data_IF_166164976822
#
_entry.id   IF_166164976822
#
_cell.length_a   1.000
_cell.length_b   1.000
_cell.length_c   1.000
_cell.angle_alpha   90.00
_cell.angle_beta   90.00
_cell.angle_gamma   90.00
#
_symmetry.space_group_name_H-M   'P 1'
#
loop_
_entity.id
_entity.type
_entity.pdbx_description
1 polymer ?
#
# COMPACT_ATOMS: atom_id res chain seq x y z
N UNK A 1 31.42 15.04 -23.28
CA UNK A 1 29.95 15.22 -23.16
C UNK A 1 29.35 14.11 -22.13
N UNK A 2 28.76 14.14 -21.19
CA UNK A 2 28.04 13.41 -19.77
C UNK A 2 26.74 12.52 -20.51
N UNK A 3 27.02 10.88 -20.52
CA UNK A 3 25.74 10.46 -20.95
C UNK A 3 24.61 10.68 -19.79
N UNK A 4 23.34 11.20 -19.46
CA UNK A 4 22.91 11.35 -18.96
C UNK A 4 21.74 10.17 -17.68
N UNK A 5 21.90 9.16 -18.12
CA UNK A 5 21.63 8.03 -17.39
C UNK A 5 20.02 8.05 -17.70
N UNK A 6 19.56 8.05 -19.08
CA UNK A 6 18.27 7.77 -19.29
C UNK A 6 17.90 6.41 -19.59
N UNK A 7 17.04 6.03 -18.36
CA UNK A 7 16.50 4.17 -18.62
C UNK A 7 15.26 4.22 -19.84
N UNK A 8 15.72 3.42 -20.58
CA UNK A 8 14.30 2.72 -21.26
C UNK A 8 13.14 2.49 -20.66
N UNK A 9 12.26 3.16 -20.36
CA UNK A 9 11.23 2.47 -19.80
C UNK A 9 9.82 2.02 -20.64
N UNK A 10 9.87 1.50 -21.31
CA UNK A 10 9.35 1.07 -22.43
C UNK A 10 8.42 -0.09 -22.27
N UNK A 11 9.21 -1.05 -21.45
CA UNK A 11 8.87 -1.87 -20.52
C UNK A 11 8.36 -2.32 -19.57
N UNK A 12 8.28 -1.06 -19.02
CA UNK A 12 7.56 -0.83 -17.62
C UNK A 12 5.78 -0.83 -17.56
N UNK A 13 5.69 -1.79 -16.25
CA UNK A 13 3.71 -1.78 -16.23
C UNK A 13 3.16 -1.07 -15.04
N UNK A 14 2.51 0.25 -15.13
CA UNK A 14 2.20 0.54 -14.03
C UNK A 14 1.65 -0.29 -13.11
N UNK A 15 1.96 -0.76 -11.76
CA UNK A 15 1.94 -1.17 -10.71
C UNK A 15 0.23 -1.48 -10.69
N UNK A 16 -0.47 -0.78 -10.82
CA UNK A 16 -2.05 -0.97 -10.59
C UNK A 16 -2.36 -1.63 -12.10
N UNK A 17 -1.86 -1.53 -12.93
CA UNK A 17 -1.82 -2.46 -14.40
C UNK A 17 -1.52 -4.14 -14.04
N UNK A 18 -0.15 -4.13 -13.43
CA UNK A 18 0.32 -5.52 -13.48
C UNK A 18 -0.40 -6.53 -12.37
N UNK A 19 -1.41 -5.79 -11.65
CA UNK A 19 -2.87 -6.43 -10.81
C UNK A 19 -3.55 -6.83 -11.37
N UNK A 20 -4.51 -5.59 -12.07
CA UNK A 20 -5.68 -6.05 -13.12
C UNK A 20 -6.12 -7.38 -13.33
N UNK A 21 -5.12 -8.03 -13.50
CA UNK A 21 -5.41 -9.64 -14.44
C UNK A 21 -6.21 -10.36 -13.43
N UNK A 22 -5.61 -10.14 -11.95
CA UNK A 22 -5.88 -11.25 -10.70
C UNK A 22 -6.86 -10.18 -9.71
N UNK A 23 -6.56 -9.03 -9.83
CA UNK A 23 -7.34 -7.91 -8.54
C UNK A 23 -8.46 -6.81 -9.04
N UNK A 24 -9.66 -7.13 -8.77
CA UNK A 24 -10.35 -5.24 -8.81
C UNK A 24 -9.63 -4.29 -8.15
N UNK A 25 -9.95 -3.05 -8.67
CA UNK A 25 -9.12 -2.01 -8.26
C UNK A 25 -9.60 -1.47 -6.62
N UNK A 26 -11.06 -1.99 -6.46
CA UNK A 26 -11.29 -1.73 -4.70
C UNK A 26 -10.60 -2.41 -4.05
N UNK A 27 -9.58 -3.69 -4.30
CA UNK A 27 -8.65 -4.76 -3.48
C UNK A 27 -7.32 -4.20 -3.97
N UNK A 28 -7.10 -3.48 -4.31
CA UNK A 28 -5.44 -2.85 -4.62
C UNK A 28 -5.08 -2.19 -3.42
N UNK A 29 -5.42 -0.88 -2.85
CA UNK A 29 -5.01 -0.37 -1.39
C UNK A 29 -4.83 -1.57 -0.35
N UNK A 30 -5.49 -2.67 -0.43
CA UNK A 30 -5.41 -3.38 1.02
C UNK A 30 -4.38 -4.71 0.33
N UNK A 31 -4.46 -4.67 -0.76
CA UNK A 31 -2.78 -5.40 -0.95
C UNK A 31 -1.89 -4.76 -0.72
N UNK A 32 -2.02 -3.54 -1.20
CA UNK A 32 -0.59 -2.67 -0.83
C UNK A 32 -0.38 -2.47 0.68
N UNK A 33 -1.80 -2.62 1.64
CA UNK A 33 -1.40 -2.20 2.91
C UNK A 33 -0.57 -3.43 3.14
N UNK A 34 -1.31 -4.80 2.95
CA UNK A 34 -0.51 -6.11 3.16
C UNK A 34 0.83 -5.94 2.90
N UNK A 35 1.08 -5.78 1.89
CA UNK A 35 2.22 -5.78 1.09
C UNK A 35 3.54 -4.78 1.94
N UNK A 36 2.72 -3.41 2.05
CA UNK A 36 3.74 -2.67 3.33
C UNK A 36 4.21 -3.08 4.30
N UNK A 37 3.27 -3.48 4.61
CA UNK A 37 2.79 -4.20 6.63
C UNK A 37 4.27 -5.46 6.26
N UNK A 38 4.25 -6.18 5.38
CA UNK A 38 5.46 -7.27 5.47
C UNK A 38 6.92 -6.68 5.16
N UNK A 39 6.82 -6.20 3.99
CA UNK A 39 8.06 -5.20 3.67
C UNK A 39 8.80 -4.68 5.08
N UNK A 40 7.90 -4.29 6.03
CA UNK A 40 8.34 -3.36 7.12
C UNK A 40 8.28 -4.69 8.45
N UNK A 41 8.26 -5.77 7.88
CA UNK A 41 8.19 -6.52 9.05
C UNK A 41 7.33 -6.74 10.21
N UNK A 42 6.10 -6.17 9.89
CA UNK A 42 5.00 -5.66 10.91
C UNK A 42 4.26 -6.87 11.10
N UNK A 43 3.55 -6.94 12.26
CA UNK A 43 1.95 -7.41 12.61
C UNK A 43 0.85 -6.81 12.26
N UNK A 44 -0.29 -7.07 12.24
CA UNK A 44 -1.36 -6.41 12.22
C UNK A 44 -1.08 -5.79 13.92
N UNK A 45 -1.31 -6.46 14.57
CA UNK A 45 -1.16 -5.98 15.47
C UNK A 45 -0.19 -4.57 16.13
N UNK A 46 0.81 -4.79 15.73
CA UNK A 46 2.35 -4.08 15.53
C UNK A 46 1.46 -2.33 14.89
N UNK A 47 1.29 -2.59 14.09
CA UNK A 47 1.00 -1.62 13.29
C UNK A 47 -0.36 -1.10 13.58
N UNK A 48 -1.02 -2.00 14.41
CA UNK A 48 -2.48 -1.28 15.25
C UNK A 48 -2.13 -0.64 16.42
N UNK A 49 -0.77 -0.64 17.42
CA UNK A 49 -0.20 0.18 18.17
C UNK A 49 0.00 1.03 17.66
N UNK A 50 0.96 1.61 16.10
CA UNK A 50 1.79 2.12 15.84
C UNK A 50 0.91 3.19 15.73
N UNK A 51 -0.10 2.79 14.89
CA UNK A 51 -1.03 3.27 14.00
C UNK A 51 -2.57 4.33 14.93
N UNK A 52 -2.48 3.54 15.99
CA UNK A 52 -4.05 3.21 17.19
C UNK A 52 -5.15 3.15 16.36
N UNK A 53 -5.13 2.53 15.15
CA UNK A 53 -6.58 1.84 14.61
C UNK A 53 -6.47 0.26 15.32
N UNK A 54 -7.69 0.14 15.15
CA UNK A 54 -8.20 -1.35 16.07
C UNK A 54 -7.29 -2.50 14.79
N UNK A 55 -6.70 -3.35 15.22
CA UNK A 55 -6.10 -4.58 14.43
C UNK A 55 -7.45 -5.31 13.46
N UNK A 56 -8.19 -5.24 14.30
CA UNK A 56 -9.51 -6.12 13.37
C UNK A 56 -9.78 -4.89 12.17
N UNK A 57 -9.85 -3.54 12.43
CA UNK A 57 -9.99 -2.75 11.07
C UNK A 57 -8.42 -3.03 10.34
N UNK A 58 -7.37 -3.03 10.52
CA UNK A 58 -6.65 -3.68 9.44
C UNK A 58 -7.17 -4.90 8.92
N UNK A 59 -6.93 -5.53 9.63
CA UNK A 59 -7.65 -6.81 8.96
C UNK A 59 -8.68 -6.56 8.09
N UNK A 60 -9.96 -5.98 8.74
CA UNK A 60 -10.91 -5.73 7.63
C UNK A 60 -10.01 -4.77 5.76
N UNK A 61 -9.13 -4.39 5.88
CA UNK A 61 -8.79 -3.30 4.82
C UNK A 61 -8.02 -3.83 4.15
N UNK A 62 -7.04 -4.71 4.60
CA UNK A 62 -6.41 -5.69 4.10
C UNK A 62 -6.56 -6.57 3.60
N UNK A 63 -8.43 -7.17 3.70
CA UNK A 63 -9.09 -8.24 3.12
C UNK A 63 -10.33 -7.00 2.46
N UNK A 64 -10.15 -6.47 2.02
CA UNK A 64 -10.68 -5.47 0.61
C UNK A 64 -12.21 -5.15 1.59
N UNK A 65 -12.96 -5.91 2.58
CA UNK A 65 -13.84 -5.37 3.92
C UNK A 65 -13.99 -4.19 4.33
N UNK A 66 -13.29 -3.68 3.89
CA UNK A 66 -13.32 -2.00 4.35
C UNK A 66 -12.35 -0.69 3.91
N UNK A 67 -12.95 0.01 3.24
CA UNK A 67 -12.30 1.10 2.40
C UNK A 67 -11.22 2.07 3.08
N UNK A 68 -10.33 2.23 2.82
CA UNK A 68 -9.03 2.91 3.44
C UNK A 68 -9.34 4.48 2.79
N UNK A 69 -9.87 5.32 3.61
CA UNK A 69 -10.32 6.68 3.74
C UNK A 69 -8.94 7.47 3.90
N UNK A 70 -9.00 8.71 3.29
CA UNK A 70 -7.72 9.51 3.26
C UNK A 70 -7.30 9.96 4.89
N UNK A 71 -7.75 10.22 5.61
CA UNK A 71 -7.36 10.11 6.96
C UNK A 71 -6.45 9.10 7.55
N UNK A 72 -6.99 8.30 7.58
CA UNK A 72 -6.31 6.53 8.26
C UNK A 72 -5.01 6.73 6.54
N UNK A 73 -5.23 6.70 5.59
CA UNK A 73 -4.21 6.95 4.37
C UNK A 73 -3.04 7.42 4.83
N UNK A 74 -3.46 8.58 5.56
CA UNK A 74 -1.97 9.42 6.08
C UNK A 74 -1.82 8.91 7.50
N UNK A 75 -2.06 8.15 7.53
CA UNK A 75 -1.85 7.52 9.53
C UNK A 75 -0.61 6.25 9.16
N UNK A 76 -1.35 5.78 8.38
CA UNK A 76 -0.65 4.43 7.73
C UNK A 76 0.60 4.31 6.77
N UNK A 77 0.41 6.07 6.46
CA UNK A 77 1.86 5.96 5.52
C UNK A 77 2.56 6.84 6.37
N UNK A 78 2.34 7.31 7.14
CA UNK A 78 3.43 7.69 8.49
C UNK A 78 3.96 6.86 9.04
N UNK A 79 3.02 5.80 9.22
CA UNK A 79 3.66 4.64 10.74
C UNK A 79 4.80 3.56 9.49
N UNK A 80 4.20 3.29 8.30
CA UNK A 80 4.76 2.61 7.64
C UNK A 80 6.08 3.39 6.29
N UNK A 81 6.49 4.40 6.66
CA UNK A 81 6.93 5.27 6.18
C UNK A 81 6.61 5.23 4.80
N UNK A 82 5.71 5.07 3.88
CA UNK A 82 5.29 5.17 2.52
C UNK A 82 4.14 6.66 2.00
N UNK A 83 4.31 6.96 1.10
CA UNK A 83 3.66 7.74 0.61
C UNK A 83 1.62 7.43 0.47
N UNK A 84 1.24 7.99 1.31
CA UNK A 84 -0.85 7.42 1.58
C UNK A 84 -1.03 7.24 0.22
N UNK A 85 -0.24 7.80 -0.88
CA UNK A 85 -0.89 8.08 -2.26
C UNK A 85 -1.22 6.49 -2.86
N UNK A 86 -0.53 5.39 -2.02
CA UNK A 86 -0.63 4.33 -2.83
C UNK A 86 -2.13 3.56 -2.26
N UNK A 87 -2.49 3.86 -1.14
CA UNK A 87 -3.73 3.64 -0.85
C UNK A 87 -4.91 4.39 -1.25
N UNK A 88 -4.96 5.15 -2.16
CA UNK A 88 -6.10 6.06 -2.80
C UNK A 88 -6.13 5.73 -4.16
#
# INVERSE_FOLDING_TARGET
>A
MKCMGFVDLSDSVPFKKAFLEDYEENELPGLALSGARYKEALTQKQLSELTGIPQCHISQMENSKRPIGKKIAKKLGKAINISHKIFL
#
